data_IF_724915553198
#
_entry.id   IF_724915553198
#
_cell.length_a   1.000
_cell.length_b   1.000
_cell.length_c   1.000
_cell.angle_alpha   90.00
_cell.angle_beta   90.00
_cell.angle_gamma   90.00
#
_symmetry.space_group_name_H-M   'P 1'
#
loop_
_entity.id
_entity.type
_entity.pdbx_description
1 polymer ?
#
# COMPACT_ATOMS: atom_id res chain seq x y z
N UNK A 1 6.64 11.82 5.22
CA UNK A 1 7.53 10.47 4.80
C UNK A 1 6.66 9.34 3.76
N UNK A 2 5.55 9.37 4.63
CA UNK A 2 4.33 8.04 4.25
C UNK A 2 3.68 8.56 2.90
N UNK A 3 3.27 9.75 2.19
CA UNK A 3 2.68 10.02 1.19
C UNK A 3 4.00 10.87 0.13
N UNK A 4 5.03 10.96 0.43
CA UNK A 4 6.45 11.17 -0.03
C UNK A 4 7.04 9.44 -0.78
N UNK A 5 6.43 8.66 -0.51
CA UNK A 5 7.44 7.42 -0.58
C UNK A 5 6.88 6.59 -1.84
N UNK A 6 6.97 7.02 -2.77
CA UNK A 6 6.66 6.20 -3.97
C UNK A 6 7.74 5.69 -4.38
N UNK A 7 7.47 4.01 -5.19
CA UNK A 7 7.83 3.45 -5.98
C UNK A 7 8.31 4.07 -6.94
N UNK A 8 10.05 3.41 -6.40
CA UNK A 8 10.55 3.84 -8.57
C UNK A 8 10.39 2.85 -9.40
N UNK A 9 10.26 3.04 -10.78
CA UNK A 9 10.46 2.30 -11.97
C UNK A 9 11.10 1.21 -11.94
N UNK A 10 10.64 0.17 -12.26
CA UNK A 10 11.36 -1.04 -11.63
C UNK A 10 11.50 -1.21 -10.86
N UNK A 11 11.08 -0.75 -9.86
CA UNK A 11 11.29 -1.30 -8.22
C UNK A 11 10.73 -2.96 -7.99
N UNK A 12 11.35 -3.08 -7.09
CA UNK A 12 10.41 -4.75 -6.34
C UNK A 12 9.41 -3.96 -5.34
N UNK A 13 8.24 -4.73 -6.11
CA UNK A 13 7.06 -4.23 -5.35
C UNK A 13 6.90 -5.10 -3.49
N UNK A 14 7.58 -6.39 -3.64
CA UNK A 14 7.70 -6.21 -2.27
C UNK A 14 8.78 -5.94 -1.61
N UNK A 15 10.20 -5.42 -1.53
CA UNK A 15 10.56 -4.64 -0.96
C UNK A 15 9.77 -3.32 -0.85
N UNK A 16 9.02 -2.71 -1.87
CA UNK A 16 7.89 -1.62 -1.20
C UNK A 16 7.23 -1.76 -0.32
N UNK A 17 6.75 -2.84 -0.17
CA UNK A 17 5.61 -3.17 0.58
C UNK A 17 6.30 -3.57 2.09
N UNK A 18 7.38 -4.19 2.09
CA UNK A 18 8.08 -3.81 3.39
C UNK A 18 8.56 -2.50 4.16
N UNK A 19 8.72 -1.74 3.37
CA UNK A 19 8.94 0.11 3.53
C UNK A 19 8.03 0.13 4.66
N UNK A 20 6.67 0.21 3.62
CA UNK A 20 5.54 0.60 3.49
C UNK A 20 5.11 -0.03 4.90
N UNK A 21 5.15 -1.03 5.53
CA UNK A 21 4.84 -1.59 6.40
C UNK A 21 5.33 -0.87 7.76
N UNK A 22 6.88 -1.01 7.61
CA UNK A 22 7.53 -0.17 8.58
C UNK A 22 7.00 1.47 8.74
N UNK A 23 7.11 2.02 7.96
CA UNK A 23 6.19 3.13 7.91
C UNK A 23 4.93 3.55 8.68
N UNK A 24 3.65 2.38 8.74
CA UNK A 24 2.67 2.17 8.79
C UNK A 24 2.93 1.72 10.43
N UNK A 25 3.63 0.86 10.49
CA UNK A 25 4.19 0.20 12.25
C UNK A 25 4.50 1.58 12.67
N UNK A 26 4.96 2.06 12.13
CA UNK A 26 6.03 3.24 13.28
C UNK A 26 4.82 4.72 13.95
N UNK A 27 4.12 4.70 12.74
CA UNK A 27 2.92 5.90 12.85
C UNK A 27 1.73 4.95 13.98
N UNK A 28 1.69 3.59 13.81
CA UNK A 28 0.92 2.84 14.85
C UNK A 28 1.62 3.33 16.05
N UNK A 29 2.99 2.95 16.56
CA UNK A 29 3.45 3.59 17.79
C UNK A 29 3.41 4.65 18.33
N UNK A 30 2.98 5.84 17.57
CA UNK A 30 2.46 7.13 17.82
C UNK A 30 1.49 7.48 18.01
N UNK A 31 0.33 6.66 18.12
CA UNK A 31 -1.27 6.62 18.23
C UNK A 31 -1.68 7.15 16.92
N UNK A 32 -1.34 7.02 16.07
CA UNK A 32 -2.15 7.22 14.40
C UNK A 32 -2.12 6.06 13.90
N UNK A 33 -3.09 5.23 14.00
CA UNK A 33 -3.46 3.63 13.32
C UNK A 33 -4.63 4.40 12.11
N UNK A 34 -4.68 3.89 10.75
CA UNK A 34 -4.72 3.54 9.72
C UNK A 34 -5.43 2.49 9.87
N UNK A 35 -7.01 2.46 9.12
CA UNK A 35 -7.80 1.31 8.53
C UNK A 35 -7.29 0.43 7.82
N UNK A 36 -7.83 -0.93 7.51
CA UNK A 36 -7.19 -2.04 6.39
C UNK A 36 -7.14 -1.07 4.85
N UNK A 37 -8.53 -0.81 4.84
CA UNK A 37 -8.91 -0.16 3.40
C UNK A 37 -7.97 1.39 2.94
N UNK A 38 -7.75 1.95 4.25
CA UNK A 38 -6.53 2.88 4.26
C UNK A 38 -5.66 2.70 3.51
N UNK A 39 -4.60 1.73 4.31
CA UNK A 39 -3.26 1.13 4.40
C UNK A 39 -3.42 0.40 2.96
N UNK A 40 -4.40 -0.33 1.87
CA UNK A 40 -4.19 -0.59 1.21
C UNK A 40 -3.99 0.42 0.17
N UNK A 41 -5.26 1.51 0.07
CA UNK A 41 -5.26 3.04 -0.85
C UNK A 41 -4.16 3.47 -0.71
N UNK A 42 -3.49 3.63 0.29
CA UNK A 42 -2.46 4.55 0.28
C UNK A 42 -1.13 3.60 -0.08
N UNK A 43 -0.96 2.55 0.33
CA UNK A 43 0.33 1.37 -0.68
C UNK A 43 -0.62 1.32 -2.22
N UNK A 44 -1.62 1.23 -2.87
CA UNK A 44 -1.87 1.37 -4.27
C UNK A 44 -1.27 2.43 -5.09
N UNK A 45 -1.83 3.79 -4.13
CA UNK A 45 -1.10 5.20 -4.56
C UNK A 45 0.07 5.69 -4.33
N UNK A 46 1.03 4.33 -3.57
CA UNK A 46 2.20 5.02 -4.03
C UNK A 46 3.47 4.10 -5.24
N UNK A 47 2.91 3.42 -5.75
CA UNK A 47 2.93 2.78 -7.07
C UNK A 47 3.34 3.93 -8.22
N UNK A 48 4.26 3.52 -9.06
CA UNK A 48 4.68 4.56 -10.05
C UNK A 48 3.75 4.23 -11.01
N UNK A 49 3.46 5.62 -11.78
CA UNK A 49 2.65 5.93 -13.11
C UNK A 49 2.09 4.79 -13.73
N UNK A 50 3.19 4.01 -14.19
CA UNK A 50 3.17 2.63 -15.03
C UNK A 50 2.44 1.66 -14.64
N UNK A 51 2.15 1.66 -13.28
CA UNK A 51 1.36 0.60 -13.03
C UNK A 51 -0.33 1.09 -12.73
N UNK A 52 -0.87 2.58 -13.23
CA UNK A 52 -2.09 2.55 -12.94
C UNK A 52 -3.10 1.77 -13.82
N UNK A 53 -2.43 1.09 -14.53
CA UNK A 53 -3.38 0.60 -14.99
C UNK A 53 -3.88 -0.89 -14.56
N UNK A 54 -2.91 -1.13 -13.55
CA UNK A 54 -2.99 -2.81 -12.74
C UNK A 54 -3.58 -2.09 -11.58
N UNK A 55 -3.37 -0.88 -11.32
CA UNK A 55 -4.31 -0.35 -9.70
C UNK A 55 -5.43 -0.51 -9.97
N UNK A 56 -6.24 0.23 -10.88
CA UNK A 56 -7.43 0.33 -11.53
C UNK A 56 -8.39 -0.75 -11.29
N UNK A 57 -7.15 -1.97 -11.74
CA UNK A 57 -7.74 -3.18 -12.16
C UNK A 57 -7.98 -3.80 -11.06
N UNK A 58 -6.80 -3.97 -9.97
CA UNK A 58 -6.87 -4.45 -8.52
C UNK A 58 -8.10 -3.69 -7.40
N UNK A 59 -7.83 -2.75 -7.66
CA UNK A 59 -9.00 -1.32 -6.91
C UNK A 59 -10.48 -1.98 -7.22
N UNK A 60 -10.63 -2.33 -8.79
CA UNK A 60 -12.00 -2.50 -9.22
C UNK A 60 -12.41 -3.86 -8.63
N UNK A 61 -11.55 -5.20 -8.47
CA UNK A 61 -11.60 -6.13 -8.40
C UNK A 61 -12.03 -6.40 -6.93
N UNK A 62 -11.50 -5.38 -6.00
CA UNK A 62 -11.50 -5.75 -4.14
C UNK A 62 -13.12 -5.20 -3.79
N UNK A 63 -13.37 -4.15 -4.66
CA UNK A 63 -14.69 -4.05 -4.42
C UNK A 63 -15.85 -5.43 -4.91
N UNK A 64 -15.64 -6.70 -5.32
CA UNK A 64 -16.05 -7.67 -5.84
C UNK A 64 -15.35 -9.55 -5.20
N UNK A 65 -15.16 -9.06 -3.70
CA UNK A 65 -14.75 -10.26 -2.91
C UNK A 65 -13.54 -10.09 -2.43
N UNK A 66 -12.72 -9.85 -2.54
CA UNK A 66 -11.15 -10.27 -1.36
C UNK A 66 -10.16 -8.84 -1.26
N UNK A 67 -10.46 -8.74 0.16
CA UNK A 67 -9.42 -7.69 0.51
C UNK A 67 -8.41 -8.09 0.47
N UNK A 68 -7.15 -6.98 0.65
CA UNK A 68 -5.81 -7.72 0.64
C UNK A 68 -5.21 -7.73 2.04
N UNK A 69 -5.64 -8.86 2.88
CA UNK A 69 -5.45 -9.26 4.21
C UNK A 69 -3.71 -9.09 4.04
N UNK A 70 -3.64 -7.67 5.30
CA UNK A 70 -1.92 -7.68 5.32
C UNK A 70 -2.10 -8.70 6.91
N UNK A 71 -1.48 -10.13 6.58
CA UNK A 71 -0.92 -10.63 7.57
C UNK A 71 -0.07 -10.07 8.14
N UNK A 72 -0.54 -9.90 10.43
CA UNK A 72 0.48 -9.50 11.00
C UNK A 72 1.38 -10.33 11.42
N UNK A 73 2.57 -10.75 10.90
CA UNK A 73 3.25 -11.29 11.41
C UNK A 73 4.51 -10.11 12.47
#
# INVERSE_FOLDING_TARGET
>A
KLFSSKMHEGGSASSHLNDFRSIVNQLKSVDIPFDDEVKELLFLCSFPDSWDNLVMVVSNTTSANNILKFDDV
#
